data_IF_798224078586
#
_entry.id   IF_798224078586
#
_cell.length_a   1.000
_cell.length_b   1.000
_cell.length_c   1.000
_cell.angle_alpha   90.00
_cell.angle_beta   90.00
_cell.angle_gamma   90.00
#
_symmetry.space_group_name_H-M   'P 1'
#
loop_
_entity.id
_entity.type
_entity.pdbx_description
1 polymer ?
#
# COMPACT_ATOMS: atom_id res chain seq x y z
N UNK A 1 13.92 20.50 -24.17
CA UNK A 1 12.53 19.61 -24.81
C UNK A 1 12.48 18.45 -24.79
N UNK A 2 12.75 17.69 -23.68
CA UNK A 2 12.69 16.03 -23.60
C UNK A 2 11.87 15.45 -22.86
N UNK A 3 11.14 15.72 -21.89
CA UNK A 3 10.04 15.57 -21.19
C UNK A 3 8.84 14.59 -21.88
N UNK A 4 8.70 14.64 -22.81
CA UNK A 4 7.13 13.50 -23.36
C UNK A 4 7.47 12.23 -23.59
N UNK A 5 8.92 12.55 -23.92
CA UNK A 5 9.42 10.94 -24.50
C UNK A 5 8.85 9.58 -23.28
N UNK A 6 10.45 10.39 -22.18
CA UNK A 6 9.54 9.34 -21.48
C UNK A 6 8.49 8.92 -20.83
N UNK A 7 7.15 10.38 -20.82
CA UNK A 7 6.18 9.91 -20.26
C UNK A 7 5.77 8.72 -21.00
N UNK A 8 5.76 8.36 -22.60
CA UNK A 8 4.87 7.80 -23.42
C UNK A 8 5.34 6.60 -23.20
N UNK A 9 6.89 6.41 -23.04
CA UNK A 9 7.33 5.23 -23.35
C UNK A 9 6.92 4.31 -21.79
N UNK A 10 7.04 5.03 -20.81
CA UNK A 10 7.19 4.57 -19.56
C UNK A 10 5.56 4.31 -19.36
N UNK A 11 3.98 4.37 -20.14
CA UNK A 11 2.96 4.39 -20.09
C UNK A 11 2.48 2.87 -21.02
N UNK A 12 3.63 3.01 -22.15
CA UNK A 12 3.51 1.95 -23.32
C UNK A 12 3.94 0.76 -22.15
N UNK A 13 5.23 0.83 -21.44
CA UNK A 13 5.46 -0.45 -20.69
C UNK A 13 4.48 -0.43 -19.71
N UNK A 14 3.65 0.17 -19.17
CA UNK A 14 2.54 -0.36 -17.76
C UNK A 14 1.33 -0.90 -19.29
N UNK A 15 1.37 -0.65 -20.26
CA UNK A 15 0.40 -0.84 -20.91
C UNK A 15 0.28 -2.73 -21.38
N UNK A 16 1.57 -2.60 -21.72
CA UNK A 16 2.76 -4.18 -22.22
C UNK A 16 2.36 -4.89 -20.78
N UNK A 17 2.46 -4.49 -20.05
CA UNK A 17 2.59 -5.22 -18.47
C UNK A 17 0.83 -5.68 -18.07
N UNK A 18 0.25 -5.55 -19.25
CA UNK A 18 -0.80 -6.29 -18.80
C UNK A 18 -0.96 -7.97 -18.52
N UNK A 19 -0.65 -8.01 -17.38
CA UNK A 19 0.23 -9.68 -17.65
C UNK A 19 -1.35 -10.33 -17.06
N UNK A 20 -1.99 -11.77 -17.40
CA UNK A 20 -2.82 -12.26 -17.07
C UNK A 20 -2.84 -12.92 -15.61
N UNK A 21 -2.90 -11.60 -14.79
CA UNK A 21 -3.38 -11.98 -13.15
C UNK A 21 -4.06 -10.77 -13.09
N UNK A 22 -4.26 -11.07 -11.14
CA UNK A 22 -4.58 -9.61 -10.49
C UNK A 22 -4.00 -8.64 -10.29
N UNK A 23 -4.40 -7.29 -10.25
CA UNK A 23 -3.81 -6.18 -10.17
C UNK A 23 -3.35 -6.58 -8.53
N UNK A 24 -1.24 -6.21 -8.04
CA UNK A 24 -0.86 -6.18 -7.18
C UNK A 24 -1.39 -4.77 -6.35
N UNK A 25 -1.78 -4.62 -5.15
CA UNK A 25 -1.96 -3.28 -4.56
C UNK A 25 -1.16 -3.52 -3.42
N UNK A 26 -0.55 -2.28 -2.99
CA UNK A 26 0.17 -2.20 -1.40
C UNK A 26 -0.64 -1.00 -0.77
N UNK A 27 -1.37 -1.29 0.42
CA UNK A 27 -1.78 -0.26 1.46
C UNK A 27 -0.33 -0.09 1.96
N UNK A 28 0.07 1.46 2.10
CA UNK A 28 0.78 1.76 2.67
C UNK A 28 0.46 2.44 3.76
N UNK A 29 0.18 2.01 5.02
CA UNK A 29 -0.34 2.75 6.43
C UNK A 29 1.11 2.72 7.72
N UNK A 30 0.84 4.01 8.76
CA UNK A 30 1.60 4.27 9.52
C UNK A 30 1.65 3.62 10.73
N UNK A 31 -0.38 3.10 11.29
CA UNK A 31 -0.65 2.38 12.63
C UNK A 31 -1.60 1.13 12.14
N UNK A 32 -1.96 0.49 13.08
CA UNK A 32 -2.66 -0.52 12.60
C UNK A 32 -4.15 -0.41 13.80
N UNK A 33 -4.02 0.89 14.26
CA UNK A 33 -4.95 1.75 15.23
C UNK A 33 -5.96 2.10 14.59
N UNK A 34 -7.68 2.47 15.62
CA UNK A 34 -8.48 2.78 15.53
C UNK A 34 -8.75 4.23 14.91
N UNK A 35 -8.34 4.74 13.49
CA UNK A 35 -8.83 6.16 12.75
C UNK A 35 -10.03 6.01 11.84
N UNK A 36 -9.96 6.73 11.19
CA UNK A 36 -10.79 7.24 10.22
C UNK A 36 -9.99 6.79 9.03
N UNK A 37 -9.04 7.05 8.52
CA UNK A 37 -7.99 6.34 7.16
C UNK A 37 -7.85 5.14 7.20
N UNK A 38 -7.31 4.53 8.61
CA UNK A 38 -6.86 3.32 8.58
C UNK A 38 -8.55 2.14 8.62
N UNK A 39 -9.91 2.72 9.30
CA UNK A 39 -10.77 1.96 9.36
C UNK A 39 -11.27 2.00 7.64
N UNK A 40 -11.08 3.10 6.63
CA UNK A 40 -11.51 3.03 5.35
C UNK A 40 -10.28 2.19 4.54
N UNK A 41 -9.13 2.53 5.12
CA UNK A 41 -8.86 1.35 4.45
C UNK A 41 -8.58 -0.58 4.71
N UNK A 42 -9.15 -0.76 5.77
CA UNK A 42 -9.73 -2.17 5.98
C UNK A 42 -10.97 -2.23 5.46
N UNK A 43 -12.02 -1.44 5.70
CA UNK A 43 -13.21 -1.78 4.44
C UNK A 43 -12.84 -1.69 3.63
N UNK A 44 -12.06 -1.21 3.00
CA UNK A 44 -12.10 -1.27 1.13
C UNK A 44 -11.53 -2.50 1.15
N UNK A 45 -10.47 -3.14 1.93
CA UNK A 45 -9.47 -4.10 2.10
C UNK A 45 -10.59 -5.67 2.02
N UNK A 46 -11.78 -5.16 2.59
CA UNK A 46 -12.89 -6.71 2.60
C UNK A 46 -13.69 -6.70 1.91
N UNK A 47 -13.85 -5.82 1.00
CA UNK A 47 -14.61 -5.51 -0.18
C UNK A 47 -14.42 -5.73 -1.11
N UNK A 48 -12.19 -5.57 -1.44
CA UNK A 48 -12.11 -5.74 -2.74
C UNK A 48 -12.15 -7.01 -3.54
N UNK A 49 -12.36 -7.12 -4.95
CA UNK A 49 -12.49 -8.49 -5.65
C UNK A 49 -11.34 -9.14 -5.78
N UNK A 50 -10.97 -10.40 -5.22
CA UNK A 50 -9.63 -11.12 -4.96
C UNK A 50 -9.38 -11.63 -6.46
N UNK A 51 -10.79 -11.29 -7.62
CA UNK A 51 -10.23 -12.16 -8.77
C UNK A 51 -9.63 -10.98 -9.78
N UNK A 52 -9.61 -9.67 -8.93
CA UNK A 52 -9.36 -8.52 -9.68
C UNK A 52 -8.18 -8.23 -9.29
N UNK A 53 -7.96 -8.16 -7.47
CA UNK A 53 -6.91 -7.51 -7.00
C UNK A 53 -6.47 -8.49 -5.95
N UNK A 54 -4.96 -8.49 -6.05
CA UNK A 54 -4.15 -8.87 -4.44
C UNK A 54 -3.57 -8.06 -4.04
N UNK A 55 -4.40 -8.15 -2.74
CA UNK A 55 -3.94 -6.57 -1.93
C UNK A 55 -2.55 -7.46 -0.80
N UNK A 56 -1.65 -6.09 -0.51
CA UNK A 56 -0.96 -6.43 0.39
C UNK A 56 -1.05 -5.29 1.27
N UNK A 57 -0.86 -5.11 2.60
CA UNK A 57 -0.56 -3.86 3.73
C UNK A 57 1.42 -4.02 4.41
N UNK A 58 1.48 -2.91 3.91
CA UNK A 58 2.87 -2.76 4.65
C UNK A 58 2.31 -1.41 5.88
N UNK A 59 2.80 -1.62 6.57
CA UNK A 59 2.70 -1.04 8.30
C UNK A 59 4.15 -0.69 8.87
N UNK A 60 3.87 0.28 9.36
CA UNK A 60 5.59 1.03 10.05
C UNK A 60 4.90 0.68 11.67
N UNK A 61 3.70 0.17 11.94
CA UNK A 61 3.77 -0.53 13.46
C UNK A 61 2.84 -1.85 13.06
N UNK A 62 3.45 -2.74 13.44
CA UNK A 62 3.32 -4.00 13.45
C UNK A 62 1.82 -4.29 14.33
N UNK A 63 1.11 -3.64 15.80
CA UNK A 63 0.71 -4.21 16.35
C UNK A 63 -1.04 -3.17 16.18
N UNK A 64 -1.93 -3.62 16.68
CA UNK A 64 -3.07 -2.81 16.75
C UNK A 64 -4.23 -3.59 16.45
N UNK A 65 -4.78 -3.40 16.74
CA UNK A 65 -7.22 -3.88 16.54
C UNK A 65 -6.82 -4.10 15.00
N UNK A 66 -6.37 -3.50 14.12
CA UNK A 66 -7.09 -3.54 12.76
C UNK A 66 -6.19 -5.04 12.44
N UNK A 67 -5.37 -5.27 12.67
CA UNK A 67 -4.47 -6.30 12.27
C UNK A 67 -5.54 -7.59 12.15
N UNK A 68 -6.27 -8.12 12.76
CA UNK A 68 -7.31 -9.40 12.48
C UNK A 68 -8.09 -8.97 11.55
N UNK A 69 -8.41 -7.98 11.55
CA UNK A 69 -9.25 -7.76 10.33
C UNK A 69 -8.54 -7.80 8.55
N UNK A 70 -7.80 -7.10 8.51
CA UNK A 70 -6.67 -7.53 7.07
C UNK A 70 -6.60 -9.27 7.33
N UNK A 71 -6.09 -9.73 8.72
CA UNK A 71 -5.87 -11.35 8.13
C UNK A 71 -7.06 -12.10 8.13
N UNK A 72 -8.49 -11.64 8.99
CA UNK A 72 -9.48 -12.59 8.22
C UNK A 72 -10.02 -12.35 7.05
N UNK A 73 -9.83 -10.68 6.46
CA UNK A 73 -9.94 -10.58 4.97
C UNK A 73 -8.66 -11.30 3.72
N UNK A 74 -8.20 -12.04 4.52
CA UNK A 74 -6.94 -12.80 3.59
C UNK A 74 -5.86 -11.83 2.82
N UNK A 75 -5.94 -10.87 3.12
CA UNK A 75 -4.26 -9.69 3.26
C UNK A 75 -3.26 -10.34 4.38
N UNK A 76 -2.54 -10.24 3.41
CA UNK A 76 -0.80 -10.71 3.72
C UNK A 76 -0.45 -9.01 4.63
N UNK A 77 -0.03 -8.99 5.89
CA UNK A 77 0.52 -8.18 6.86
C UNK A 77 2.00 -7.79 7.09
N UNK A 78 2.30 -7.03 6.43
CA UNK A 78 4.05 -6.96 6.07
C UNK A 78 4.36 -5.70 7.30
N UNK A 79 5.35 -6.15 8.42
CA UNK A 79 5.52 -5.09 9.44
C UNK A 79 6.61 -4.75 8.60
N UNK A 80 6.99 -2.98 8.63
CA UNK A 80 7.98 -2.35 8.61
C UNK A 80 8.59 -1.37 9.21
N UNK A 81 8.89 -1.98 10.32
CA UNK A 81 9.04 -0.87 11.42
C UNK A 81 10.18 0.20 11.31
N UNK A 82 9.48 1.55 11.14
CA UNK A 82 10.68 2.59 10.55
C UNK A 82 11.31 2.85 12.09
N UNK A 83 13.08 2.95 13.13
CA UNK A 83 12.85 3.18 14.14
C UNK A 83 12.88 5.06 14.20
N UNK A 84 12.71 5.91 13.30
CA UNK A 84 12.74 7.11 13.13
C UNK A 84 11.83 7.70 11.81
N UNK A 85 11.48 8.55 11.99
CA UNK A 85 10.53 9.29 10.82
C UNK A 85 10.55 10.84 10.51
N UNK A 86 12.17 10.88 11.31
CA UNK A 86 12.19 12.05 11.14
C UNK A 86 13.58 11.68 10.46
N UNK A 87 14.28 11.97 9.32
CA UNK A 87 15.67 12.16 9.12
C UNK A 87 16.39 12.92 9.52
N UNK A 88 17.77 13.01 9.76
CA UNK A 88 18.50 14.19 10.69
C UNK A 88 18.32 15.28 9.57
N UNK A 89 18.04 15.72 8.51
CA UNK A 89 17.84 16.92 7.63
C UNK A 89 16.41 17.59 8.02
N UNK A 90 15.31 16.39 8.64
CA UNK A 90 13.95 17.51 8.98
C UNK A 90 14.44 17.91 10.48
N UNK A 91 15.66 18.09 11.69
CA UNK A 91 15.46 18.75 12.81
C UNK A 91 16.41 20.24 12.64
N UNK A 92 16.50 20.12 11.01
CA UNK A 92 17.15 22.14 10.89
C UNK A 92 15.73 22.69 10.12
N UNK A 93 15.02 22.93 10.80
CA UNK A 93 14.03 24.02 11.23
C UNK A 93 13.70 25.05 11.94
#
# INVERSE_FOLDING_TARGET
>A
MTWKAQSEESRAGHAAARRAGPIRVAFCIDNMNIGGTELNAVRTAERLDPSRYRLSVVSLQADGPLVQRYRAAGVEVHPFPLRNLYGAAAIRQ
#
